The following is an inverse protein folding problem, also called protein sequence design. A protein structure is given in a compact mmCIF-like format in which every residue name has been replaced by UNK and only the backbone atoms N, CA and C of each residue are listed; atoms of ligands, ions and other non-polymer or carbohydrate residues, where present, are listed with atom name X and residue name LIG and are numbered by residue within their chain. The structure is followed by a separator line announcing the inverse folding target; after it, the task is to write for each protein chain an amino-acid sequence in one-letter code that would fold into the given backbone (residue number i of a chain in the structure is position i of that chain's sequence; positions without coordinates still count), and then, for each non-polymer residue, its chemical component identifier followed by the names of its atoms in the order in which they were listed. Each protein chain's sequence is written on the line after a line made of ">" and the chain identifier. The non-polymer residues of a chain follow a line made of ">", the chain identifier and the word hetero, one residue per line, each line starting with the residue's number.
data_IF_640284499283
#
_entry.id   IF_640284499283
#
_cell.length_a   1.000
_cell.length_b   1.000
_cell.length_c   1.000
_cell.angle_alpha   90.00
_cell.angle_beta   90.00
_cell.angle_gamma   90.00
#
_symmetry.space_group_name_H-M   'P 1'
#
loop_
_entity.id
_entity.type
_entity.pdbx_description
1 polymer ?
#
# COMPACT_ATOMS: atom_id res chain seq x y z
N UNK A 1 -9.46 -23.89 -12.11
CA UNK A 1 -8.54 -22.76 -11.56
C UNK A 1 -8.52 -23.27 -9.88
N UNK A 2 -7.54 -23.05 -9.26
CA UNK A 2 -7.72 -23.40 -7.10
C UNK A 2 -8.01 -22.46 -6.73
N UNK A 3 -9.02 -22.25 -6.02
CA UNK A 3 -9.19 -20.95 -5.08
C UNK A 3 -9.24 -21.18 -3.41
N UNK A 4 -8.47 -20.60 -3.29
CA UNK A 4 -7.32 -20.43 -1.79
C UNK A 4 -8.63 -20.24 -0.84
N UNK A 5 -9.91 -19.74 -0.81
CA UNK A 5 -10.50 -19.45 0.04
C UNK A 5 -11.49 -20.40 0.31
N UNK A 6 -11.66 -21.76 -0.43
CA UNK A 6 -12.19 -22.82 -0.57
C UNK A 6 -11.85 -24.14 -0.31
N UNK A 7 -10.70 -24.16 -0.87
CA UNK A 7 -9.36 -25.27 -1.35
C UNK A 7 -9.79 -26.18 -2.24
N UNK A 8 -10.47 -25.73 -3.31
CA UNK A 8 -11.18 -26.67 -4.20
C UNK A 8 -10.78 -26.10 -5.77
N UNK A 9 -9.97 -27.05 -6.66
CA UNK A 9 -10.12 -26.32 -7.80
C UNK A 9 -11.57 -26.54 -8.93
N UNK A 10 -12.01 -24.98 -9.20
CA UNK A 10 -13.25 -24.65 -9.77
C UNK A 10 -12.72 -24.61 -11.25
N UNK A 11 -13.88 -25.90 -11.41
CA UNK A 11 -14.08 -26.15 -13.33
C UNK A 11 -15.09 -25.10 -13.89
N UNK A 12 -15.55 -24.12 -13.43
CA UNK A 12 -16.72 -23.17 -13.77
C UNK A 12 -16.23 -22.20 -13.01
N UNK A 13 -16.10 -20.40 -13.49
CA UNK A 13 -15.38 -19.19 -13.58
C UNK A 13 -16.41 -18.21 -13.22
N UNK A 14 -16.69 -17.37 -12.99
CA UNK A 14 -17.67 -16.22 -13.05
C UNK A 14 -16.20 -15.32 -13.54
N UNK A 15 -16.67 -15.13 -14.96
CA UNK A 15 -15.78 -13.75 -15.69
C UNK A 15 -16.73 -12.35 -15.79
N UNK A 16 -16.02 -11.12 -15.27
CA UNK A 16 -16.66 -9.81 -15.35
C UNK A 16 -15.49 -8.92 -15.85
N UNK A 17 -16.28 -8.19 -16.89
CA UNK A 17 -15.03 -6.73 -17.76
C UNK A 17 -15.53 -6.02 -16.56
N UNK A 18 -14.23 -5.62 -16.41
CA UNK A 18 -13.71 -4.23 -14.90
C UNK A 18 -12.68 -3.22 -16.24
N UNK A 19 -13.90 -2.12 -16.65
CA UNK A 19 -12.89 -1.22 -16.61
C UNK A 19 -11.96 -0.53 -15.34
N UNK A 20 -10.75 -0.41 -16.01
CA UNK A 20 -9.48 -0.14 -15.11
C UNK A 20 -9.22 1.11 -15.30
N UNK A 21 -9.57 2.72 -14.72
CA UNK A 21 -9.17 3.37 -14.85
C UNK A 21 -7.55 3.65 -14.04
N UNK A 22 -6.58 2.80 -14.77
CA UNK A 22 -5.10 2.63 -14.39
C UNK A 22 -4.33 3.76 -15.49
N UNK A 23 -3.62 4.48 -15.08
CA UNK A 23 -3.38 5.75 -16.26
C UNK A 23 -2.08 5.10 -17.04
N UNK A 24 -2.54 5.13 -18.18
CA UNK A 24 -2.15 4.53 -19.33
C UNK A 24 -2.35 2.77 -19.65
N UNK A 25 -3.45 2.50 -19.19
CA UNK A 25 -3.94 0.84 -19.38
C UNK A 25 -5.34 1.03 -19.79
N UNK A 26 -5.48 1.36 -21.27
CA UNK A 26 -6.87 1.39 -21.86
C UNK A 26 -6.49 -0.19 -22.50
N UNK A 27 -7.37 -0.98 -21.14
CA UNK A 27 -7.51 -2.44 -21.71
C UNK A 27 -8.26 -2.92 -21.23
N UNK A 28 -9.44 -3.53 -21.58
CA UNK A 28 -10.79 -4.50 -21.09
C UNK A 28 -10.19 -5.59 -20.26
N UNK A 29 -9.53 -5.13 -18.59
CA UNK A 29 -9.44 -6.92 -17.86
C UNK A 29 -10.74 -7.66 -17.85
N UNK A 30 -10.37 -8.76 -17.43
CA UNK A 30 -11.14 -9.86 -17.01
C UNK A 30 -10.88 -10.28 -15.88
N UNK A 31 -11.92 -10.10 -14.66
CA UNK A 31 -12.18 -9.98 -13.52
C UNK A 31 -12.42 -11.75 -13.22
N UNK A 32 -11.56 -12.47 -12.31
CA UNK A 32 -12.06 -14.14 -12.46
C UNK A 32 -12.55 -14.49 -10.73
N UNK A 33 -13.83 -14.75 -10.33
CA UNK A 33 -14.02 -14.95 -9.04
C UNK A 33 -14.38 -16.58 -9.36
N UNK A 34 -14.78 -16.99 -7.95
CA UNK A 34 -15.00 -18.41 -7.59
C UNK A 34 -16.44 -18.46 -7.56
N UNK A 35 -17.14 -19.32 -8.15
CA UNK A 35 -18.32 -19.65 -8.51
C UNK A 35 -18.79 -20.34 -7.58
N UNK A 36 -18.13 -20.40 -6.69
CA UNK A 36 -18.77 -21.41 -5.24
C UNK A 36 -18.87 -20.17 -4.26
N UNK A 37 -17.84 -19.58 -3.85
CA UNK A 37 -17.61 -18.69 -2.71
C UNK A 37 -17.66 -17.26 -3.04
N UNK A 38 -17.87 -16.78 -4.22
CA UNK A 38 -17.68 -15.31 -4.95
C UNK A 38 -16.80 -15.01 -4.69
N UNK A 39 -15.42 -15.48 -4.37
CA UNK A 39 -14.12 -15.08 -4.07
C UNK A 39 -13.61 -14.27 -5.46
N UNK A 40 -12.39 -13.65 -5.53
CA UNK A 40 -11.55 -13.07 -6.00
C UNK A 40 -10.69 -13.95 -6.42
N UNK A 41 -10.42 -14.73 -7.32
CA UNK A 41 -9.17 -15.86 -7.84
C UNK A 41 -7.98 -14.82 -8.30
N UNK A 42 -8.21 -14.29 -9.95
CA UNK A 42 -7.36 -13.96 -10.57
C UNK A 42 -8.34 -12.64 -11.49
N UNK A 43 -7.10 -11.88 -12.35
CA UNK A 43 -7.16 -10.79 -13.28
C UNK A 43 -6.88 -11.69 -14.48
N UNK A 44 -7.57 -11.42 -15.88
CA UNK A 44 -6.59 -12.18 -16.79
C UNK A 44 -6.76 -10.41 -17.65
N UNK A 45 -5.33 -10.54 -18.44
CA UNK A 45 -5.00 -9.14 -19.27
C UNK A 45 -4.21 -9.66 -20.25
N UNK A 46 -4.11 -9.10 -21.72
CA UNK A 46 -3.97 -9.83 -22.81
C UNK A 46 -4.16 -11.05 -22.70
N UNK A 47 -5.13 -11.63 -22.42
CA UNK A 47 -4.89 -13.47 -22.91
C UNK A 47 -4.10 -14.21 -21.48
N UNK A 48 -3.39 -13.22 -20.80
CA UNK A 48 -2.48 -14.36 -19.53
C UNK A 48 -3.44 -13.88 -17.85
N UNK A 49 -3.42 -15.19 -17.35
CA UNK A 49 -3.87 -15.13 -16.06
C UNK A 49 -2.69 -14.43 -15.12
N UNK A 50 -3.04 -13.38 -14.15
CA UNK A 50 -2.32 -12.69 -13.11
C UNK A 50 -2.83 -13.02 -11.95
N UNK A 51 -2.39 -14.05 -11.03
CA UNK A 51 -2.71 -14.45 -9.89
C UNK A 51 -1.83 -14.31 -8.85
N UNK A 52 -2.44 -13.29 -7.86
CA UNK A 52 -1.33 -12.87 -7.12
C UNK A 52 -0.72 -13.83 -5.98
N UNK A 53 -1.60 -14.87 -5.59
CA UNK A 53 -1.05 -16.34 -4.94
C UNK A 53 0.12 -17.36 -5.81
N UNK A 54 -0.09 -17.34 -6.75
CA UNK A 54 1.41 -17.79 -7.50
C UNK A 54 2.40 -16.82 -7.45
N UNK A 55 3.25 -17.93 -7.55
CA UNK A 55 5.00 -17.42 -7.90
C UNK A 55 5.13 -16.38 -9.11
N UNK A 56 5.72 -15.14 -9.33
CA UNK A 56 5.86 -14.38 -10.57
C UNK A 56 7.53 -14.62 -10.76
N UNK A 57 7.84 -14.84 -12.10
CA UNK A 57 8.95 -15.46 -12.35
C UNK A 57 9.92 -13.77 -12.38
N UNK A 58 11.68 -14.21 -11.99
CA UNK A 58 12.06 -12.58 -12.30
C UNK A 58 12.01 -11.55 -10.76
N UNK A 59 11.33 -12.14 -9.71
CA UNK A 59 10.95 -11.51 -8.38
C UNK A 59 11.48 -12.54 -7.12
N UNK A 60 12.42 -12.89 -7.10
CA UNK A 60 13.15 -13.85 -6.08
C UNK A 60 13.86 -13.17 -5.18
N UNK A 61 14.31 -11.78 -5.36
CA UNK A 61 14.70 -11.05 -3.63
C UNK A 61 13.57 -10.46 -2.83
N UNK A 62 13.48 -11.10 -1.92
CA UNK A 62 12.43 -10.38 -0.12
C UNK A 62 12.93 -8.84 0.01
N UNK A 63 12.17 -7.93 -1.39
CA UNK A 63 12.21 -6.79 -1.23
C UNK A 63 11.32 -5.94 -1.79
N UNK A 64 11.61 -4.55 -1.64
CA UNK A 64 10.62 -3.32 -1.85
C UNK A 64 11.22 -2.84 -3.16
N UNK A 65 10.23 -2.61 -3.98
CA UNK A 65 10.54 -2.39 -5.84
C UNK A 65 9.64 -2.07 -6.06
N UNK A 66 10.43 -0.21 -6.70
CA UNK A 66 9.45 0.72 -7.57
C UNK A 66 8.57 -0.30 -8.18
N UNK A 67 7.21 0.20 -8.62
CA UNK A 67 6.23 0.04 -9.47
C UNK A 67 6.63 0.63 -10.83
N UNK A 68 7.07 -0.03 -11.89
CA UNK A 68 7.31 0.81 -13.23
C UNK A 68 6.84 0.26 -14.37
N UNK A 69 6.44 -0.94 -14.57
CA UNK A 69 5.99 -1.41 -16.12
C UNK A 69 4.40 -2.04 -15.71
N UNK A 70 3.70 -2.17 -16.82
CA UNK A 70 2.50 -2.49 -16.74
C UNK A 70 1.68 -3.65 -15.74
N UNK A 71 2.93 -4.82 -15.28
CA UNK A 71 2.38 -5.68 -15.41
C UNK A 71 1.84 -5.45 -13.72
N UNK A 72 3.64 -4.75 -13.28
CA UNK A 72 3.52 -4.30 -11.69
C UNK A 72 2.44 -3.15 -11.29
N UNK A 73 1.84 -2.18 -12.30
CA UNK A 73 0.33 -1.49 -12.16
C UNK A 73 -0.40 -2.43 -11.78
N UNK A 74 -0.76 -3.73 -12.67
CA UNK A 74 -1.86 -4.75 -12.10
C UNK A 74 -2.01 -5.25 -11.44
N UNK A 75 -0.84 -5.79 -10.83
CA UNK A 75 -0.17 -6.56 -9.57
C UNK A 75 -1.03 -4.81 -8.51
N UNK A 76 -0.53 -4.00 -8.51
CA UNK A 76 -1.05 -3.04 -7.71
C UNK A 76 -2.07 -2.52 -7.74
N UNK A 77 -3.04 -2.63 -8.44
CA UNK A 77 -4.64 -2.54 -8.97
C UNK A 77 -5.21 -3.67 -7.99
N UNK A 78 -4.78 -4.44 -8.36
CA UNK A 78 -5.13 -5.71 -7.47
C UNK A 78 -5.00 -6.02 -6.58
N UNK A 79 -4.05 -5.58 -5.39
CA UNK A 79 -3.94 -5.09 -4.75
C UNK A 79 -4.67 -4.27 -3.18
N UNK A 80 -4.49 -3.41 -4.28
CA UNK A 80 -5.37 -1.93 -3.94
C UNK A 80 -6.56 -2.43 -3.64
N UNK A 81 -7.18 -2.18 -4.59
CA UNK A 81 -8.66 -2.03 -5.38
C UNK A 81 -9.49 -3.37 -5.32
N UNK A 82 -8.91 -4.29 -4.78
CA UNK A 82 -9.44 -5.67 -4.79
C UNK A 82 -9.20 -6.14 -3.18
N UNK A 83 -8.13 -7.17 -3.32
CA UNK A 83 -8.09 -7.61 -2.13
C UNK A 83 -7.59 -6.89 -0.88
N UNK A 84 -7.32 -5.60 -0.87
CA UNK A 84 -7.49 -4.67 0.48
C UNK A 84 -9.06 -4.40 0.60
N UNK A 85 -9.76 -4.33 -0.68
CA UNK A 85 -10.98 -4.05 -0.10
C UNK A 85 -12.15 -5.32 0.60
N UNK A 86 -11.67 -6.46 -0.26
CA UNK A 86 -12.41 -7.41 -0.08
C UNK A 86 -12.26 -8.33 0.52
N UNK A 87 -10.84 -9.12 0.74
CA UNK A 87 -10.06 -9.82 1.52
C UNK A 87 -9.73 -9.41 2.93
N UNK A 88 -9.06 -8.25 3.12
CA UNK A 88 -8.74 -7.18 3.81
C UNK A 88 -9.02 -5.83 4.16
N UNK A 89 -10.39 -6.04 4.32
CA UNK A 89 -11.20 -5.21 4.31
C UNK A 89 -10.78 -4.16 5.82
N UNK A 90 -10.46 -3.00 5.23
CA UNK A 90 -10.30 -1.98 6.26
C UNK A 90 -11.24 -2.04 7.47
N UNK A 91 -10.62 -1.78 8.43
CA UNK A 91 -11.48 -1.38 9.85
C UNK A 91 -11.08 -0.23 10.42
N UNK A 92 -12.60 0.69 10.15
CA UNK A 92 -12.19 2.57 10.44
C UNK A 92 -12.19 2.42 12.34
N UNK A 93 -12.26 1.54 12.98
CA UNK A 93 -11.72 2.07 14.59
C UNK A 93 -10.19 1.55 14.58
N UNK A 94 -9.86 1.37 13.40
CA UNK A 94 -8.10 0.99 13.87
C UNK A 94 -7.42 2.23 12.77
N UNK A 95 -8.45 3.08 12.75
CA UNK A 95 -7.79 4.36 11.72
C UNK A 95 -7.38 3.74 9.84
N UNK A 96 -8.09 2.61 9.35
CA UNK A 96 -7.75 2.14 8.16
C UNK A 96 -8.91 2.77 7.42
N UNK A 97 -8.57 3.01 5.97
CA UNK A 97 -9.67 3.72 5.36
C UNK A 97 -9.13 3.11 3.47
N UNK A 98 -10.34 3.18 3.10
CA UNK A 98 -10.44 3.01 2.10
C UNK A 98 -9.58 3.53 0.69
N UNK A 99 -8.53 2.69 0.44
CA UNK A 99 -7.54 3.39 -0.47
C UNK A 99 -7.93 4.17 -2.06
N UNK A 100 -8.33 5.17 -2.24
CA UNK A 100 -8.22 5.39 -3.90
C UNK A 100 -7.14 5.06 -4.80
N UNK A 101 -7.14 5.39 -5.99
CA UNK A 101 -5.84 5.04 -7.29
C UNK A 101 -5.12 6.35 -6.68
N UNK A 102 -3.84 5.48 -6.64
CA UNK A 102 -2.44 6.76 -6.91
C UNK A 102 -2.58 7.66 -7.67
N UNK A 103 -2.19 8.88 -7.26
CA UNK A 103 -2.14 9.97 -8.61
C UNK A 103 -1.00 9.58 -9.71
N UNK A 104 -1.01 10.23 -10.67
CA UNK A 104 -0.15 10.27 -11.93
C UNK A 104 1.80 10.62 -11.37
N UNK A 105 1.62 11.06 -10.20
CA UNK A 105 2.95 11.98 -9.82
C UNK A 105 3.31 11.24 -8.82
N UNK A 106 2.52 9.97 -7.96
CA UNK A 106 2.72 9.21 -6.89
C UNK A 106 3.65 7.92 -7.59
N UNK A 107 4.92 7.54 -6.41
CA UNK A 107 5.84 6.42 -6.66
C UNK A 107 5.04 5.60 -5.95
N UNK A 108 4.77 4.47 -6.41
CA UNK A 108 4.13 3.16 -5.58
C UNK A 108 5.36 1.99 -5.77
N UNK A 109 5.31 1.77 -4.12
CA UNK A 109 6.54 0.39 -4.44
C UNK A 109 5.77 -0.99 -3.78
N UNK A 110 5.87 -1.94 -4.45
CA UNK A 110 5.25 -3.27 -4.23
C UNK A 110 6.69 -3.98 -3.14
N UNK A 111 6.19 -4.82 -2.21
CA UNK A 111 6.81 -5.69 -1.59
C UNK A 111 6.55 -7.03 -2.16
N UNK A 112 7.89 -7.63 -2.30
CA UNK A 112 7.78 -8.86 -2.70
C UNK A 112 8.43 -10.04 -1.68
N UNK A 113 7.74 -10.91 -1.69
CA UNK A 113 7.65 -11.72 -0.76
C UNK A 113 7.82 -13.74 -1.00
N UNK A 114 9.26 -14.62 -0.95
CA UNK A 114 8.98 -15.61 -1.66
C UNK A 114 8.39 -15.64 -3.07
N UNK A 115 8.72 -14.61 -4.01
CA UNK A 115 8.42 -14.28 -5.28
C UNK A 115 6.46 -14.11 -5.59
N UNK A 116 6.17 -13.52 -4.34
CA UNK A 116 4.50 -13.20 -4.37
C UNK A 116 4.84 -11.69 -3.75
N UNK A 117 3.72 -11.20 -4.78
CA UNK A 117 3.61 -9.65 -4.35
C UNK A 117 2.75 -9.90 -3.19
N UNK A 118 3.24 -8.99 -1.39
CA UNK A 118 2.43 -9.25 -0.22
C UNK A 118 1.98 -7.91 0.31
N UNK A 119 2.55 -6.83 -0.54
CA UNK A 119 2.01 -5.90 -0.15
C UNK A 119 2.31 -3.96 -1.09
N UNK A 120 1.95 -2.87 -0.60
CA UNK A 120 2.49 -1.55 -1.15
C UNK A 120 2.32 -1.03 -0.05
N UNK A 121 2.97 0.43 -0.28
CA UNK A 121 3.47 1.94 0.10
C UNK A 121 3.37 2.55 -1.14
N UNK A 122 2.58 3.66 -1.17
CA UNK A 122 2.95 5.09 -1.55
C UNK A 122 3.55 5.90 -0.99
N UNK A 123 3.86 6.87 -2.00
CA UNK A 123 4.34 8.28 -1.67
C UNK A 123 3.82 9.41 -2.81
N UNK A 124 3.84 10.54 -1.90
CA UNK A 124 3.80 12.17 -2.65
C UNK A 124 4.75 12.45 -2.15
N UNK A 125 5.66 12.66 -4.00
CA UNK A 125 6.91 13.08 -3.95
C UNK A 125 6.97 14.92 -3.06
N UNK A 126 7.96 15.31 -2.56
CA UNK A 126 7.88 16.71 -2.20
C UNK A 126 7.71 17.40 -3.80
N UNK A 127 6.62 18.54 -3.30
CA UNK A 127 6.53 19.69 -4.95
C UNK A 127 5.68 18.83 -5.80
N UNK A 128 4.68 17.70 -5.21
CA UNK A 128 3.36 17.04 -6.37
C UNK A 128 2.67 17.67 -6.08
N UNK A 129 1.93 18.64 -6.90
CA UNK A 129 0.35 19.68 -6.99
C UNK A 129 -0.75 18.81 -6.31
N UNK A 130 -0.67 19.50 -5.39
CA UNK A 130 -2.30 19.06 -4.97
C UNK A 130 -3.33 19.87 -5.80
N UNK A 131 -3.64 20.81 -5.41
CA UNK A 131 -4.24 21.91 -6.36
C UNK A 131 -3.93 22.52 -7.22
N UNK A 132 -3.97 23.69 -7.88
CA UNK A 132 -3.49 24.99 -8.46
C UNK A 132 -2.84 26.15 -7.77
N UNK A 133 -3.04 25.67 -6.01
CA UNK A 133 -2.17 26.86 -5.04
C UNK A 133 -1.25 26.26 -4.18
N UNK A 134 -1.65 24.77 -4.08
CA UNK A 134 -1.12 24.06 -3.13
C UNK A 134 -0.15 22.67 -3.38
N UNK A 135 0.93 22.62 -2.58
CA UNK A 135 1.70 21.53 -2.97
C UNK A 135 1.98 20.56 -2.09
N UNK A 136 2.75 19.47 -2.04
CA UNK A 136 3.29 18.70 -0.84
C UNK A 136 4.68 19.34 -0.36
N UNK A 137 4.76 19.72 0.84
CA UNK A 137 5.63 20.67 1.62
C UNK A 137 6.92 19.51 1.98
N UNK A 138 6.85 18.10 2.15
CA UNK A 138 7.55 17.10 1.91
C UNK A 138 6.73 15.86 1.47
N UNK A 139 8.09 14.80 1.34
CA UNK A 139 7.62 13.35 0.73
C UNK A 139 7.32 12.82 1.76
N UNK A 140 5.98 12.25 1.01
CA UNK A 140 5.09 11.82 2.23
C UNK A 140 4.64 10.15 2.11
N UNK A 141 4.50 9.37 3.02
CA UNK A 141 3.56 8.41 2.79
C UNK A 141 2.02 8.39 2.80
N UNK A 142 1.70 7.93 1.59
CA UNK A 142 -0.27 8.14 1.68
C UNK A 142 -0.63 7.03 1.80
N UNK A 143 -0.22 6.19 1.36
CA UNK A 143 -0.88 4.67 1.37
C UNK A 143 0.17 3.60 2.05
N UNK A 144 -0.60 2.28 2.57
CA UNK A 144 0.57 1.17 3.14
C UNK A 144 -0.51 0.30 3.68
N UNK A 145 -0.25 -0.73 2.82
CA UNK A 145 -0.53 -2.06 3.01
C UNK A 145 0.23 -3.44 3.26
N UNK A 146 -0.27 -4.33 4.05
CA UNK A 146 0.35 -5.55 4.10
C UNK A 146 -1.00 -6.90 4.07
N UNK A 147 -0.63 -7.47 3.07
CA UNK A 147 -1.66 -8.49 3.12
C UNK A 147 -1.79 -9.60 4.24
N UNK A 148 -3.36 -9.70 4.94
CA UNK A 148 -3.15 -9.90 6.28
C UNK A 148 -2.77 -11.25 6.38
N UNK A 149 -2.18 -12.51 5.40
CA UNK A 149 -1.63 -13.60 5.91
C UNK A 149 -0.09 -13.45 6.00
N UNK A 150 0.60 -12.41 5.48
CA UNK A 150 2.03 -11.59 5.85
C UNK A 150 1.79 -10.72 6.43
N UNK A 151 0.77 -10.10 7.61
CA UNK A 151 1.09 -9.27 8.74
C UNK A 151 1.90 -9.87 9.84
N UNK A 152 2.68 -9.42 10.75
CA UNK A 152 3.79 -9.66 12.40
C UNK A 152 4.59 -9.86 11.61
N UNK A 153 4.95 -10.44 10.62
CA UNK A 153 6.35 -10.76 9.91
C UNK A 153 7.10 -9.49 9.65
N UNK A 154 7.17 -8.35 10.59
CA UNK A 154 8.01 -7.36 10.39
C UNK A 154 8.44 -6.20 9.18
N UNK A 155 6.88 -7.18 8.07
CA UNK A 155 6.99 -6.53 6.48
C UNK A 155 6.61 -5.21 6.69
N UNK A 156 5.97 -4.43 7.73
CA UNK A 156 5.52 -3.08 8.08
C UNK A 156 6.68 -2.32 8.53
N UNK A 157 7.49 -2.45 9.68
CA UNK A 157 8.44 -1.99 10.03
C UNK A 157 9.57 -1.56 9.05
N UNK A 158 9.58 -2.75 7.91
CA UNK A 158 10.42 -2.43 7.17
C UNK A 158 10.42 -1.22 5.84
N UNK A 159 8.83 -0.72 5.82
CA UNK A 159 8.76 0.60 4.97
C UNK A 159 9.63 1.69 5.59
N UNK A 160 9.47 1.49 6.79
CA UNK A 160 10.18 3.09 7.64
C UNK A 160 12.00 2.87 7.22
N UNK A 161 12.26 1.73 7.14
CA UNK A 161 13.50 1.74 6.35
C UNK A 161 13.93 1.80 5.13
N UNK A 162 12.88 0.96 4.33
CA UNK A 162 13.15 1.51 2.93
C UNK A 162 12.96 2.86 2.75
N UNK A 163 11.77 3.67 3.04
CA UNK A 163 11.94 5.19 3.00
C UNK A 163 13.11 5.86 3.04
N UNK A 164 13.71 5.45 4.71
CA UNK A 164 15.11 6.50 5.07
C UNK A 164 15.86 6.52 3.98
N UNK A 165 16.24 4.96 3.47
CA UNK A 165 16.76 4.69 2.64
C UNK A 165 17.17 5.23 1.39
N UNK A 166 15.69 5.69 1.05
CA UNK A 166 15.15 6.47 -0.70
C UNK A 166 15.50 7.46 -0.66
N UNK A 167 15.30 8.27 0.55
CA UNK A 167 15.04 9.54 0.98
C UNK A 167 15.62 10.13 2.16
N UNK A 168 16.68 9.84 1.59
CA UNK A 168 18.19 10.24 2.92
C UNK A 168 18.46 11.81 3.09
N UNK A 169 18.34 11.94 4.85
CA UNK A 169 18.33 13.25 4.88
C UNK A 169 16.90 14.09 4.59
N UNK A 170 15.51 13.76 4.31
CA UNK A 170 14.64 14.52 4.25
C UNK A 170 13.70 13.56 5.52
N UNK A 171 12.56 15.05 5.88
CA UNK A 171 11.85 14.58 6.94
C UNK A 171 10.48 14.10 5.85
N UNK A 172 9.97 13.11 6.25
CA UNK A 172 9.00 12.10 5.82
C UNK A 172 7.35 12.54 6.69
N UNK A 173 6.60 12.76 5.85
CA UNK A 173 5.37 13.06 5.95
C UNK A 173 4.18 11.69 6.02
N UNK A 174 3.61 11.78 6.83
CA UNK A 174 2.42 10.46 7.28
C UNK A 174 0.65 11.43 6.53
N UNK A 175 -0.06 10.64 5.23
CA UNK A 175 -1.22 11.41 5.38
C UNK A 175 -1.96 10.37 6.13
N UNK A 176 -3.34 11.86 6.90
CA UNK A 176 -3.99 11.27 7.83
C UNK A 176 -4.86 10.45 6.97
N UNK A 177 -5.58 9.50 8.18
CA UNK A 177 -5.22 8.87 8.93
C UNK A 177 -4.28 7.79 8.76
N UNK A 178 -3.61 8.24 10.53
CA UNK A 178 -2.51 6.92 10.34
C UNK A 178 -3.17 5.77 11.09
N UNK A 179 -3.10 5.19 10.30
CA UNK A 179 -3.15 3.51 10.96
C UNK A 179 -3.28 3.45 12.27
N UNK A 180 -3.73 2.79 13.27
CA UNK A 180 -3.28 1.77 14.75
C UNK A 180 -2.13 0.87 14.21
N UNK A 181 -2.18 0.00 13.23
CA UNK A 181 -1.24 -0.64 13.06
C UNK A 181 0.41 0.03 13.03
N UNK A 182 0.13 1.34 12.05
CA UNK A 182 1.57 1.87 11.57
C UNK A 182 2.20 2.69 12.67
N UNK A 183 1.26 3.45 13.19
CA UNK A 183 0.94 4.18 14.54
C UNK A 183 2.72 3.19 15.83
N UNK A 184 1.85 1.72 16.02
CA UNK A 184 2.29 1.36 16.99
C UNK A 184 3.94 0.83 16.27
N UNK A 185 4.21 0.60 14.68
CA UNK A 185 5.78 0.47 13.70
C UNK A 185 6.18 1.86 14.68
N UNK A 186 5.44 2.91 14.29
CA UNK A 186 6.97 4.34 14.38
C UNK A 186 6.81 4.65 15.55
N UNK A 187 6.12 4.11 16.74
CA UNK A 187 6.44 4.27 17.90
C UNK A 187 7.47 3.63 18.46
N UNK A 188 7.32 2.20 18.15
CA UNK A 188 8.72 1.45 18.27
C UNK A 188 9.70 1.51 17.75
N UNK A 189 9.73 1.82 16.29
CA UNK A 189 11.39 2.29 16.07
C UNK A 189 11.35 4.04 16.43
N UNK A 190 10.63 4.58 16.61
CA UNK A 190 11.55 6.07 17.68
C UNK A 190 11.74 5.53 19.00
N UNK A 191 11.16 5.10 19.22
CA UNK A 191 12.34 4.34 21.27
C UNK A 191 13.29 3.75 20.69
N UNK A 192 13.77 2.74 19.63
CA UNK A 192 14.83 2.22 19.49
C UNK A 192 16.02 3.32 18.64
N UNK A 193 15.38 4.50 17.59
CA UNK A 193 16.21 5.01 16.86
C UNK A 193 16.12 6.63 16.96
N UNK A 194 16.92 7.04 18.60
CA UNK A 194 16.10 8.46 18.63
C UNK A 194 16.56 9.04 17.58
N UNK A 195 17.84 9.23 16.50
CA UNK A 195 17.95 9.82 15.94
C UNK A 195 16.96 10.44 14.80
N UNK A 196 16.06 9.83 14.52
CA UNK A 196 14.66 9.86 13.81
C UNK A 196 13.37 10.71 14.46
N UNK A 197 13.84 11.15 15.92
CA UNK A 197 12.86 11.33 16.44
C UNK A 197 12.05 12.88 15.98
N UNK A 198 13.03 13.66 15.31
CA UNK A 198 12.51 14.76 14.29
C UNK A 198 12.00 14.39 12.68
N UNK A 199 12.04 13.22 12.32
CA UNK A 199 12.26 12.94 10.63
C UNK A 199 10.61 12.47 10.15
N UNK A 200 9.52 12.70 11.53
CA UNK A 200 8.51 11.76 10.88
C UNK A 200 7.23 12.65 11.89
N UNK A 201 6.75 13.03 10.37
CA UNK A 201 5.36 14.24 10.33
C UNK A 201 3.96 13.90 10.39
N UNK A 202 2.73 13.63 10.89
CA UNK A 202 1.47 13.43 10.52
C UNK A 202 1.36 14.72 10.07
N UNK A 203 0.99 14.70 8.69
CA UNK A 203 -0.08 15.66 7.73
C UNK A 203 -1.08 15.82 7.32
N UNK A 204 -1.64 16.91 7.01
CA UNK A 204 -2.88 17.19 6.18
C UNK A 204 -2.73 18.02 5.33
N UNK A 205 -3.65 18.10 4.07
CA UNK A 205 -3.95 18.95 3.30
C UNK A 205 -2.36 19.04 2.26
N UNK A 206 -1.29 18.62 2.40
CA UNK A 206 0.28 18.73 1.61
C UNK A 206 1.36 19.33 2.80
N UNK A 207 0.98 19.63 3.75
CA UNK A 207 1.21 20.42 5.25
C UNK A 207 2.21 21.61 4.78
N UNK A 208 1.14 22.06 4.24
CA UNK A 208 1.10 24.23 4.72
C UNK A 208 1.05 24.31 6.23
N UNK A 209 1.59 25.35 6.34
CA UNK A 209 2.21 25.67 7.81
C UNK A 209 0.91 25.91 8.57
N UNK A 210 0.81 24.90 9.44
CA UNK A 210 -0.12 24.80 10.97
C UNK A 210 -0.49 23.34 10.48
N UNK A 211 -0.56 22.72 9.44
CA UNK A 211 -1.24 21.54 8.71
C UNK A 211 -0.03 20.19 9.20
N UNK A 212 1.00 20.43 9.67
CA UNK A 212 1.96 19.26 10.41
C UNK A 212 2.06 18.84 11.97
N UNK A 213 2.53 18.00 12.27
CA UNK A 213 2.59 17.81 13.36
C UNK A 213 3.44 16.86 13.87
N UNK A 214 4.85 16.65 14.55
CA UNK A 214 5.60 15.72 14.89
C UNK A 214 5.41 14.41 15.37
N UNK A 215 5.54 13.34 14.86
CA UNK A 215 4.78 11.76 15.22
C UNK A 215 5.48 11.96 16.75
N UNK A 216 6.33 11.84 16.61
CA UNK A 216 7.24 11.75 18.07
C UNK A 216 6.17 12.43 19.49
N UNK A 217 6.06 13.49 19.38
CA UNK A 217 5.53 14.51 20.00
C UNK A 217 3.98 13.80 20.58
N UNK A 218 3.27 13.47 19.83
CA UNK A 218 1.81 12.99 18.86
C UNK A 218 1.88 11.69 20.45
N UNK A 219 2.61 10.52 20.18
CA UNK A 219 3.25 9.49 20.85
C UNK A 219 3.63 9.73 22.13
N UNK A 220 4.12 10.67 22.94
CA UNK A 220 4.34 11.17 23.59
C UNK A 220 3.53 11.50 24.65
N UNK A 221 2.50 11.98 23.94
CA UNK A 221 0.91 12.98 24.55
C UNK A 221 0.00 11.92 24.84
N UNK A 222 -0.01 11.01 23.92
CA UNK A 222 -1.53 10.13 24.10
C UNK A 222 -0.62 8.82 25.25
N UNK A 223 0.43 8.58 26.05
CA UNK A 223 0.99 8.02 27.25
C UNK A 223 1.22 8.44 28.49
N UNK A 224 1.16 10.09 28.54
CA UNK A 224 0.65 10.65 29.58
C UNK A 224 -1.00 10.82 29.82
N UNK A 225 -1.74 10.70 28.71
CA UNK A 225 -3.52 10.07 29.20
C UNK A 225 -3.84 9.52 29.30
N UNK A 226 -3.30 7.96 29.26
CA UNK A 226 -3.70 6.49 29.14
C UNK A 226 -2.95 6.15 30.99
#
# INVERSE_FOLDING_TARGET
>A
MFCARCEKFQTTLITQDVDIKLNNINGKIQRIDCKLCKNFIAIINDNKVVNIDEKFNGCTENSWRKVINVQDKIIYYILSQIIYRELDTPCHDKFESIYDHADDNDEIFLKWFDSKPVGFYTIKPKGTEIDRINEYSMTTLDTAYIRSQYRNKGLGSEILYDIIKRYPNEDIGFSIPISYGMLRILNKFLIEHKEYRRSFWEIQDGGNEGSVKLIWFILRNQLHNS
#
